data_IF_207130485032
#
_entry.id   IF_207130485032
#
_cell.length_a   1.000
_cell.length_b   1.000
_cell.length_c   1.000
_cell.angle_alpha   90.00
_cell.angle_beta   90.00
_cell.angle_gamma   90.00
#
_symmetry.space_group_name_H-M   'P 1'
#
loop_
_entity.id
_entity.type
_entity.pdbx_description
1 polymer ?
#
# COMPACT_ATOMS: atom_id res chain seq x y z
N UNK A 1 -14.77 19.18 -7.07
CA UNK A 1 -13.43 18.98 -7.23
C UNK A 1 -12.89 18.00 -6.71
N UNK A 2 -12.39 16.91 -7.33
CA UNK A 2 -11.60 16.16 -6.96
C UNK A 2 -9.75 16.60 -6.82
N UNK A 3 -9.50 16.38 -5.77
CA UNK A 3 -8.21 16.47 -5.12
C UNK A 3 -7.37 15.81 -6.06
N UNK A 4 -6.79 16.05 -7.04
CA UNK A 4 -5.67 15.63 -7.95
C UNK A 4 -4.60 15.12 -7.14
N UNK A 5 -4.06 14.13 -7.40
CA UNK A 5 -2.72 13.89 -7.03
C UNK A 5 -1.19 14.52 -7.75
N UNK A 6 -0.89 15.25 -6.87
CA UNK A 6 0.29 16.24 -7.35
C UNK A 6 1.20 15.39 -7.78
N UNK A 7 1.76 15.42 -9.36
CA UNK A 7 2.73 14.42 -10.27
C UNK A 7 3.66 14.77 -9.19
N UNK A 8 4.31 15.87 -8.69
CA UNK A 8 5.68 16.13 -8.66
C UNK A 8 5.86 15.43 -7.20
N UNK A 9 4.47 14.68 -6.58
CA UNK A 9 4.75 14.05 -4.93
C UNK A 9 4.57 12.75 -5.31
N UNK A 10 3.81 12.40 -6.45
CA UNK A 10 3.79 11.04 -7.13
C UNK A 10 5.27 10.44 -7.96
N UNK A 11 6.05 11.44 -8.57
CA UNK A 11 7.31 11.12 -9.03
C UNK A 11 8.04 10.83 -7.81
N UNK A 12 8.69 11.89 -7.07
CA UNK A 12 8.92 11.54 -5.65
C UNK A 12 8.88 10.48 -4.74
N UNK A 13 7.55 9.97 -4.90
CA UNK A 13 7.46 8.64 -4.45
C UNK A 13 8.03 7.36 -5.33
N UNK A 14 7.96 7.64 -6.60
CA UNK A 14 8.39 6.54 -7.36
C UNK A 14 9.89 6.55 -6.99
N UNK A 15 10.80 7.88 -6.77
CA UNK A 15 11.66 8.03 -6.67
C UNK A 15 12.61 7.34 -5.36
N UNK A 16 11.98 7.81 -4.39
CA UNK A 16 12.11 6.75 -3.53
C UNK A 16 11.79 4.95 -3.47
N UNK A 17 11.48 4.76 -3.89
CA UNK A 17 10.81 3.59 -4.43
C UNK A 17 12.01 2.93 -5.10
N UNK A 18 12.87 3.92 -6.14
CA UNK A 18 14.04 3.66 -7.11
C UNK A 18 15.45 2.90 -6.11
N UNK A 19 15.38 4.60 -5.44
CA UNK A 19 16.75 4.52 -4.60
C UNK A 19 16.72 3.54 -3.18
N UNK A 20 15.98 3.25 -2.77
CA UNK A 20 15.78 2.42 -1.01
C UNK A 20 14.96 1.45 -1.31
N UNK A 21 14.58 0.89 -2.15
CA UNK A 21 13.94 -0.27 -2.21
C UNK A 21 14.16 -1.28 -0.63
N UNK A 22 14.74 -1.39 -0.13
CA UNK A 22 14.76 -2.45 1.01
C UNK A 22 14.71 -1.50 2.20
N UNK A 23 14.50 -0.39 2.34
CA UNK A 23 13.71 0.20 2.99
C UNK A 23 11.87 0.47 2.62
N UNK A 24 11.61 0.42 1.51
CA UNK A 24 10.26 0.53 1.24
C UNK A 24 9.64 -0.62 1.12
N UNK A 25 10.21 -2.07 1.10
CA UNK A 25 9.93 -3.18 1.71
C UNK A 25 10.09 -3.71 2.99
N UNK A 26 11.15 -2.97 4.17
CA UNK A 26 10.80 -2.71 5.34
C UNK A 26 9.71 -1.81 6.18
N UNK A 27 9.35 -0.87 5.34
CA UNK A 27 8.09 -0.10 5.50
C UNK A 27 6.72 -0.69 5.71
N UNK A 28 6.73 -1.31 4.52
CA UNK A 28 5.43 -2.64 4.14
C UNK A 28 5.70 -3.78 4.54
N UNK A 29 6.59 -4.11 5.28
CA UNK A 29 6.40 -5.49 5.87
C UNK A 29 5.51 -5.73 7.10
N UNK A 30 4.57 -5.07 7.47
CA UNK A 30 3.49 -5.16 8.69
C UNK A 30 2.38 -5.33 7.25
N UNK A 31 2.03 -4.79 6.61
CA UNK A 31 0.92 -5.30 5.14
C UNK A 31 1.68 -6.37 5.12
N UNK A 32 2.84 -6.55 4.75
CA UNK A 32 3.00 -7.73 3.77
C UNK A 32 2.62 -9.52 5.39
N UNK A 33 3.38 -9.76 6.15
CA UNK A 33 2.91 -10.13 7.38
C UNK A 33 1.41 -10.55 7.39
N UNK A 34 0.73 -9.06 7.62
CA UNK A 34 -0.73 -9.43 7.54
C UNK A 34 -1.40 -10.16 6.87
N UNK A 35 -0.93 -10.02 5.51
CA UNK A 35 -1.98 -10.62 4.16
C UNK A 35 -1.56 -12.32 4.40
N UNK A 36 0.23 -12.82 4.60
CA UNK A 36 0.65 -13.92 4.88
C UNK A 36 0.17 -14.41 5.87
N UNK A 37 -0.27 -14.12 6.56
CA UNK A 37 -1.07 -14.63 8.28
C UNK A 37 -2.67 -14.69 7.45
N UNK A 38 -3.57 -13.59 6.85
CA UNK A 38 -4.79 -14.05 6.41
C UNK A 38 -4.57 -15.30 5.20
N UNK A 39 -4.14 -15.03 4.32
CA UNK A 39 -3.91 -16.10 3.21
C UNK A 39 -3.42 -17.79 3.98
N UNK A 40 -2.30 -17.77 5.21
CA UNK A 40 -2.20 -19.26 5.51
C UNK A 40 -3.73 -19.77 6.42
N UNK A 41 -4.24 -18.63 7.38
CA UNK A 41 -5.07 -18.91 8.16
C UNK A 41 -6.69 -18.78 7.47
N UNK A 42 -7.01 -18.20 6.61
CA UNK A 42 -8.27 -17.82 5.91
C UNK A 42 -8.62 -18.21 4.12
N UNK A 43 -7.38 -18.40 3.90
CA UNK A 43 -7.09 -18.81 2.30
C UNK A 43 -7.15 -17.45 1.34
N UNK A 44 -6.53 -17.64 -0.19
CA UNK A 44 -5.97 -16.82 -0.92
C UNK A 44 -7.42 -15.72 -0.83
N UNK A 45 -8.40 -16.25 -0.93
CA UNK A 45 -9.85 -15.42 -0.90
C UNK A 45 -10.12 -14.30 -0.34
N UNK A 46 -10.07 -14.77 1.53
CA UNK A 46 -9.84 -13.80 2.63
C UNK A 46 -8.21 -12.36 2.48
N UNK A 47 -7.34 -13.01 1.82
CA UNK A 47 -6.02 -12.62 1.50
C UNK A 47 -6.25 -11.60 0.79
N UNK A 48 -6.96 -11.59 -0.30
CA UNK A 48 -7.42 -11.02 -1.54
C UNK A 48 -8.32 -9.37 -1.42
N UNK A 49 -9.43 -9.82 -0.37
CA UNK A 49 -9.81 -8.90 0.18
C UNK A 49 -9.67 -8.08 1.20
N UNK A 50 -8.32 -8.41 1.78
CA UNK A 50 -8.36 -7.71 3.04
C UNK A 50 -7.07 -6.68 2.34
N UNK A 51 -6.00 -7.56 0.94
CA UNK A 51 -5.52 -6.20 -0.14
C UNK A 51 -6.26 -5.39 -0.80
N UNK A 52 -7.29 -5.52 -1.38
CA UNK A 52 -8.54 -4.56 -1.64
C UNK A 52 -8.95 -3.59 -0.62
N UNK A 53 -9.24 -4.12 0.06
CA UNK A 53 -9.35 -2.72 1.25
C UNK A 53 -8.52 -2.17 1.74
N UNK A 54 -7.13 -2.55 2.14
CA UNK A 54 -5.91 -1.46 2.49
C UNK A 54 -5.42 -1.11 1.01
N UNK A 55 -5.60 -1.30 -0.34
CA UNK A 55 -5.26 -0.15 -0.97
C UNK A 55 -6.79 1.07 -1.15
N UNK A 56 -8.19 0.65 -0.85
CA UNK A 56 -8.87 1.83 -0.76
C UNK A 56 -8.46 2.38 0.52
N UNK A 57 -8.35 1.55 1.56
CA UNK A 57 -8.68 2.94 2.97
C UNK A 57 -6.88 3.59 2.77
N UNK A 58 -6.24 3.36 2.31
CA UNK A 58 -4.64 3.84 2.67
C UNK A 58 -4.63 4.95 0.83
N UNK A 59 -5.63 4.72 -0.20
CA UNK A 59 -5.85 5.86 -1.11
C UNK A 59 -6.97 6.41 -0.20
N UNK A 60 -8.00 6.70 -0.06
CA UNK A 60 -8.28 7.53 0.89
C UNK A 60 -7.95 8.59 1.63
N UNK A 61 -7.14 7.78 2.55
CA UNK A 61 -6.29 8.41 3.76
C UNK A 61 -5.23 9.66 3.50
N UNK A 62 -5.20 9.27 1.61
CA UNK A 62 -4.05 10.08 1.10
C UNK A 62 -4.77 11.26 0.55
N UNK A 63 -5.96 10.99 -0.18
CA UNK A 63 -7.04 12.21 -0.58
C UNK A 63 -7.56 13.16 0.08
N UNK A 64 -8.20 12.25 1.45
CA UNK A 64 -8.21 13.12 2.69
C UNK A 64 -7.25 14.25 3.36
N UNK A 65 -6.40 13.83 3.16
CA UNK A 65 -4.75 15.22 3.58
C UNK A 65 -5.18 16.42 2.71
#
# INVERSE_FOLDING_TARGET
MAKEIDRTRARGAVAVIRQHPGMVLFALSPVLVALGVVWWVFGAGWAALLLVALVLVGGAALLMR
#
